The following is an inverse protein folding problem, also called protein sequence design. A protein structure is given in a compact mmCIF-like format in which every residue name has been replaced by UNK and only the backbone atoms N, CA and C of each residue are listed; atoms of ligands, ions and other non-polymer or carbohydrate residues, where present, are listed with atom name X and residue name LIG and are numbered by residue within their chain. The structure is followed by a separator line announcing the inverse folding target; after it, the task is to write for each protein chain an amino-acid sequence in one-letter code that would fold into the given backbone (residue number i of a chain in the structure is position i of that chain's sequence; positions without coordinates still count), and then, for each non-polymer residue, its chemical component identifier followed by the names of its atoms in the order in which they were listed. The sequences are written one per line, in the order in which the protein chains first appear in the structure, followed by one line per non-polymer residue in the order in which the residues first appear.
data_IF_811347765881
#
_entry.id   IF_811347765881
#
_cell.length_a   1.000
_cell.length_b   1.000
_cell.length_c   1.000
_cell.angle_alpha   90.00
_cell.angle_beta   90.00
_cell.angle_gamma   90.00
#
_symmetry.space_group_name_H-M   'P 1'
#
loop_
_entity.id
_entity.type
_entity.pdbx_description
1 polymer ?
#
# COMPACT_ATOMS: atom_id res chain seq x y z
N UNK A 1 -68.27 28.71 -20.93
CA UNK A 1 -67.29 28.52 -21.69
C UNK A 1 -66.33 27.71 -21.22
N UNK A 2 -65.64 26.07 -21.09
CA UNK A 2 -64.70 25.40 -20.75
C UNK A 2 -63.57 25.75 -21.23
N UNK A 3 -62.58 26.28 -21.00
CA UNK A 3 -61.12 26.60 -21.37
C UNK A 3 -60.52 25.26 -21.29
N UNK A 4 -60.32 24.61 -22.36
CA UNK A 4 -59.27 23.46 -22.34
C UNK A 4 -58.23 23.99 -22.00
N UNK A 5 -57.90 23.21 -20.83
CA UNK A 5 -56.21 22.90 -20.60
C UNK A 5 -55.46 22.30 -21.48
N UNK A 6 -54.22 22.92 -22.33
CA UNK A 6 -53.75 22.21 -22.99
C UNK A 6 -52.63 21.16 -22.56
N UNK A 7 -53.06 19.97 -23.85
CA UNK A 7 -52.56 18.77 -23.12
C UNK A 7 -51.08 18.48 -23.01
N UNK A 8 -50.19 19.36 -23.34
CA UNK A 8 -49.07 19.48 -23.24
C UNK A 8 -48.67 19.74 -21.89
N UNK A 9 -49.31 20.64 -21.00
CA UNK A 9 -48.93 20.79 -19.37
C UNK A 9 -48.99 19.30 -18.68
N UNK A 10 -50.12 18.47 -19.31
CA UNK A 10 -50.45 17.30 -18.29
C UNK A 10 -49.60 16.09 -18.79
N UNK A 11 -49.20 16.34 -19.82
CA UNK A 11 -47.75 15.37 -20.15
C UNK A 11 -46.49 15.59 -19.43
N UNK A 12 -45.91 16.89 -19.19
CA UNK A 12 -44.75 17.63 -18.55
C UNK A 12 -45.21 17.26 -16.96
N UNK A 13 -46.77 17.20 -16.34
CA UNK A 13 -46.60 16.74 -15.15
C UNK A 13 -46.69 15.62 -14.75
N UNK A 14 -47.05 14.89 -15.84
CA UNK A 14 -46.82 13.30 -15.69
C UNK A 14 -45.25 12.49 -15.68
N UNK A 15 -44.56 13.34 -16.68
CA UNK A 15 -42.91 13.30 -16.95
C UNK A 15 -42.32 13.57 -15.35
N UNK A 16 -42.97 14.78 -14.80
CA UNK A 16 -42.29 15.32 -13.52
C UNK A 16 -42.37 14.14 -12.49
N UNK A 17 -43.53 13.94 -12.33
CA UNK A 17 -44.08 12.64 -11.13
C UNK A 17 -43.33 11.63 -11.26
N UNK A 18 -42.72 11.23 -12.55
CA UNK A 18 -42.42 9.54 -12.94
C UNK A 18 -40.68 9.92 -12.78
N UNK A 19 -40.21 11.06 -12.76
CA UNK A 19 -38.74 11.78 -12.49
C UNK A 19 -38.83 11.59 -10.74
N UNK A 20 -39.76 12.32 -10.13
CA UNK A 20 -40.03 12.29 -8.70
C UNK A 20 -40.05 11.14 -8.06
N UNK A 21 -40.83 9.76 -8.55
CA UNK A 21 -41.43 8.77 -8.27
C UNK A 21 -40.61 7.38 -8.67
N UNK A 22 -38.97 8.12 -9.36
CA UNK A 22 -37.97 6.87 -9.44
C UNK A 22 -36.97 6.92 -8.93
N UNK A 23 -36.80 7.52 -7.30
CA UNK A 23 -35.69 8.05 -6.65
C UNK A 23 -36.23 7.36 -5.28
N UNK A 24 -37.39 6.16 -5.36
CA UNK A 24 -38.35 5.70 -4.00
C UNK A 24 -38.38 4.50 -4.86
N UNK A 25 -37.20 3.45 -5.16
CA UNK A 25 -37.74 1.95 -5.13
C UNK A 25 -36.14 0.96 -5.12
N UNK A 26 -35.57 0.63 -4.02
CA UNK A 26 -34.86 -0.28 -4.00
C UNK A 26 -33.42 0.03 -3.99
N UNK A 27 -32.88 0.36 -3.19
CA UNK A 27 -31.56 0.24 -2.80
C UNK A 27 -31.78 -0.36 -1.32
N UNK A 28 -31.67 -2.31 -1.64
CA UNK A 28 -31.54 -3.11 -0.86
C UNK A 28 -29.71 -2.55 0.38
N UNK A 29 -30.17 -2.58 1.48
CA UNK A 29 -29.27 -2.43 2.65
C UNK A 29 -28.24 -2.77 2.82
N UNK A 30 -27.63 -2.06 3.34
CA UNK A 30 -26.20 -2.51 3.77
C UNK A 30 -25.25 -3.97 3.65
N UNK A 31 -25.13 -4.42 2.36
CA UNK A 31 -24.13 -5.49 2.47
C UNK A 31 -22.73 -4.71 3.75
N UNK A 32 -22.27 -6.35 4.02
CA UNK A 32 -20.67 -5.91 4.94
C UNK A 32 -19.75 -5.12 4.17
N UNK A 33 -20.01 -4.07 4.13
CA UNK A 33 -18.84 -2.81 3.30
C UNK A 33 -18.99 -1.86 3.24
N UNK A 34 -19.74 -1.59 4.20
CA UNK A 34 -19.30 0.09 5.34
C UNK A 34 -18.70 0.34 6.52
N UNK A 35 -17.89 0.90 6.59
CA UNK A 35 -16.46 0.83 8.01
C UNK A 35 -18.21 1.40 9.36
N UNK A 36 -17.53 1.21 10.29
CA UNK A 36 -18.95 1.41 11.19
C UNK A 36 -19.08 2.74 11.36
N UNK A 37 -18.85 3.94 10.94
CA UNK A 37 -18.78 5.39 10.95
C UNK A 37 -20.11 5.72 10.84
N UNK A 38 -21.10 5.32 9.92
CA UNK A 38 -22.13 6.04 9.74
C UNK A 38 -23.03 5.45 10.93
N UNK A 39 -22.94 5.90 12.02
CA UNK A 39 -24.04 6.54 13.25
C UNK A 39 -24.45 8.04 13.32
N UNK A 40 -25.56 8.48 12.48
CA UNK A 40 -25.47 9.92 13.04
C UNK A 40 -26.09 10.24 14.70
N UNK A 41 -25.10 10.81 14.83
CA UNK A 41 -25.48 11.10 16.43
C UNK A 41 -26.40 12.45 16.25
N UNK A 42 -27.26 13.12 17.09
CA UNK A 42 -26.84 13.32 18.29
C UNK A 42 -28.13 12.88 19.64
N UNK A 43 -27.89 12.07 20.18
CA UNK A 43 -28.31 11.53 21.63
C UNK A 43 -27.85 11.36 23.14
N UNK A 44 -29.22 11.74 23.60
CA UNK A 44 -28.94 12.33 25.19
C UNK A 44 -28.39 11.24 25.87
N UNK A 45 -28.07 11.53 27.36
CA UNK A 45 -27.35 10.79 28.34
C UNK A 45 -28.40 10.39 29.77
N UNK A 46 -29.29 9.23 29.20
CA UNK A 46 -29.81 8.72 29.97
C UNK A 46 -29.77 7.37 30.03
N UNK A 47 -29.35 7.19 31.70
CA UNK A 47 -29.59 5.60 32.36
C UNK A 47 -30.46 4.92 31.48
N UNK A 48 -29.81 3.52 31.57
CA UNK A 48 -30.73 2.47 31.29
C UNK A 48 -31.89 1.76 31.96
N UNK A 49 -33.26 2.00 31.59
CA UNK A 49 -34.22 1.55 31.83
C UNK A 49 -34.53 -0.07 30.85
N UNK A 50 -34.70 -0.81 30.96
CA UNK A 50 -34.89 -2.29 29.83
C UNK A 50 -35.62 -1.55 28.70
N UNK A 51 -36.12 -0.67 28.63
CA UNK A 51 -36.81 -0.70 27.30
C UNK A 51 -35.87 0.47 26.40
N UNK A 52 -34.87 1.26 26.81
CA UNK A 52 -34.07 2.20 26.60
C UNK A 52 -32.94 1.39 25.83
N UNK A 53 -32.65 0.66 26.07
CA UNK A 53 -31.74 -0.69 25.25
C UNK A 53 -32.19 -0.51 23.93
N UNK A 54 -33.44 -1.32 23.96
CA UNK A 54 -34.15 -1.67 22.39
C UNK A 54 -34.04 -0.41 21.63
N UNK A 55 -34.29 0.58 22.16
CA UNK A 55 -34.91 1.38 21.39
C UNK A 55 -33.03 2.15 20.80
N UNK A 56 -32.27 2.17 21.53
CA UNK A 56 -30.77 2.42 20.63
C UNK A 56 -30.59 1.66 19.98
N UNK A 57 -30.98 0.56 19.96
CA UNK A 57 -30.66 -0.24 18.76
C UNK A 57 -31.25 0.04 17.53
N UNK A 58 -32.46 0.27 17.96
CA UNK A 58 -33.56 0.13 16.59
C UNK A 58 -32.83 2.00 16.14
N UNK A 59 -32.68 2.63 16.59
CA UNK A 59 -31.76 4.37 16.00
C UNK A 59 -30.48 4.13 15.17
N UNK A 60 -29.92 2.93 15.18
CA UNK A 60 -28.99 3.06 14.53
C UNK A 60 -28.92 2.34 13.26
N UNK A 61 -28.04 2.25 12.24
CA UNK A 61 -28.36 1.82 10.65
C UNK A 61 -27.49 0.97 10.81
N UNK A 62 -28.20 -0.28 11.40
CA UNK A 62 -27.71 -1.63 11.81
C UNK A 62 -28.73 -2.18 10.52
N UNK A 63 -27.82 -3.57 9.81
CA UNK A 63 -28.48 -4.78 9.47
C UNK A 63 -29.62 -5.28 10.27
N UNK A 64 -30.60 -6.25 9.89
CA UNK A 64 -31.56 -6.77 10.56
C UNK A 64 -31.05 -7.79 11.22
N UNK A 65 -30.04 -8.80 11.09
CA UNK A 65 -28.89 -9.51 11.30
C UNK A 65 -28.00 -8.65 13.00
N UNK A 66 -27.29 -7.31 12.62
CA UNK A 66 -27.10 -7.30 13.64
C UNK A 66 -27.86 -6.67 14.22
N UNK A 67 -29.20 -5.68 13.96
CA UNK A 67 -29.94 -5.62 15.02
C UNK A 67 -30.40 -6.83 16.21
N UNK A 68 -30.72 -8.08 15.50
CA UNK A 68 -30.97 -8.93 16.35
C UNK A 68 -30.08 -9.45 16.88
N UNK A 69 -28.35 -8.92 17.04
CA UNK A 69 -27.59 -9.46 17.87
C UNK A 69 -27.58 -8.10 18.59
N UNK A 70 -27.47 -6.92 18.56
CA UNK A 70 -27.77 -5.83 19.42
C UNK A 70 -28.88 -6.23 20.39
N UNK A 71 -29.72 -6.22 19.83
CA UNK A 71 -31.13 -6.82 20.79
C UNK A 71 -30.85 -7.69 22.23
N UNK A 72 -30.34 -8.88 21.51
CA UNK A 72 -29.83 -10.20 22.38
C UNK A 72 -28.64 -9.67 23.58
N UNK A 73 -27.60 -8.51 22.89
CA UNK A 73 -26.96 -8.46 23.88
C UNK A 73 -27.15 -6.89 24.68
N UNK A 74 -27.22 -7.01 26.12
CA UNK A 74 -27.52 -6.10 26.36
C UNK A 74 -26.09 -4.78 26.81
N UNK A 75 -26.53 -3.39 26.69
CA UNK A 75 -24.92 -2.91 26.95
C UNK A 75 -23.96 -2.90 25.42
N UNK A 76 -24.62 -3.49 24.59
CA UNK A 76 -23.80 -3.63 23.33
C UNK A 76 -24.01 -2.21 22.29
N UNK A 77 -25.33 -1.62 22.38
CA UNK A 77 -26.02 -0.36 21.69
C UNK A 77 -24.72 0.90 22.37
N UNK A 78 -24.46 0.52 23.52
CA UNK A 78 -23.47 2.14 24.29
C UNK A 78 -21.88 1.60 23.80
N UNK A 79 -21.51 0.34 23.62
CA UNK A 79 -20.38 -0.08 23.26
C UNK A 79 -19.92 0.29 21.81
N UNK A 80 -21.01 0.02 20.97
CA UNK A 80 -21.04 0.66 18.92
C UNK A 80 -21.13 1.86 19.27
N UNK A 81 -21.55 2.84 19.49
CA UNK A 81 -21.45 4.27 20.10
C UNK A 81 -20.07 4.80 20.70
N UNK A 82 -19.74 4.12 21.50
CA UNK A 82 -18.34 4.64 21.88
C UNK A 82 -16.90 3.97 20.97
N UNK A 83 -17.35 3.00 20.10
CA UNK A 83 -16.26 2.58 19.06
C UNK A 83 -16.35 3.39 17.92
N UNK A 84 -17.54 3.64 17.38
CA UNK A 84 -17.75 4.87 16.68
C UNK A 84 -17.05 6.00 16.67
N UNK A 85 -17.17 6.40 17.77
CA UNK A 85 -16.59 7.54 18.80
C UNK A 85 -15.38 7.75 18.39
N UNK A 86 -14.69 6.63 19.03
CA UNK A 86 -13.41 6.50 19.26
C UNK A 86 -13.00 6.43 17.61
N UNK A 87 -13.06 6.15 16.68
CA UNK A 87 -12.90 5.80 15.49
C UNK A 87 -12.82 6.65 14.30
N UNK A 88 -13.92 7.52 14.75
CA UNK A 88 -13.91 9.14 14.16
C UNK A 88 -13.10 9.95 15.00
N UNK A 89 -12.42 9.87 16.09
CA UNK A 89 -12.19 10.62 16.70
C UNK A 89 -10.55 10.55 16.20
N UNK A 90 -9.89 9.08 16.27
CA UNK A 90 -8.71 8.60 15.74
C UNK A 90 -8.44 9.00 14.63
N UNK A 91 -9.41 9.02 13.80
CA UNK A 91 -9.20 9.15 11.98
C UNK A 91 -9.06 10.65 12.06
N UNK A 92 -9.93 11.43 11.98
CA UNK A 92 -9.92 12.80 12.01
C UNK A 92 -8.00 13.70 12.75
N UNK A 93 -8.06 12.70 13.29
CA UNK A 93 -6.94 13.28 14.25
C UNK A 93 -5.55 13.00 13.64
N UNK A 94 -5.39 11.43 12.73
CA UNK A 94 -4.71 10.95 11.82
C UNK A 94 -4.47 11.94 10.36
N UNK A 95 -5.45 12.35 9.71
CA UNK A 95 -5.50 12.85 8.60
C UNK A 95 -5.89 14.35 9.26
N UNK A 96 -5.36 14.79 9.78
CA UNK A 96 -5.59 16.00 9.85
C UNK A 96 -4.50 17.46 8.97
N UNK A 97 -3.68 16.78 8.70
CA UNK A 97 -3.18 17.33 7.70
C UNK A 97 -3.50 16.70 6.38
N UNK A 98 -3.82 16.10 5.83
CA UNK A 98 -4.38 15.41 4.45
C UNK A 98 -5.59 16.25 3.87
N UNK A 99 -5.72 15.64 2.44
CA UNK A 99 -6.69 16.70 1.40
C UNK A 99 -8.06 16.02 1.95
N UNK A 100 -7.84 14.98 2.68
CA UNK A 100 -9.38 14.31 3.26
C UNK A 100 -9.26 13.93 4.47
N UNK A 101 -9.72 14.74 5.86
CA UNK A 101 -9.56 15.13 7.03
C UNK A 101 -10.51 14.11 7.87
N UNK A 102 -10.84 12.88 7.25
CA UNK A 102 -11.68 12.11 7.70
C UNK A 102 -13.39 12.43 7.89
N UNK A 103 -13.65 13.65 6.98
CA UNK A 103 -15.05 14.20 7.37
C UNK A 103 -15.73 12.81 6.00
N UNK A 104 -16.85 12.48 6.61
CA UNK A 104 -18.08 11.51 6.28
C UNK A 104 -19.34 12.76 5.40
N UNK A 105 -18.88 14.04 5.70
CA UNK A 105 -20.90 14.57 5.46
C UNK A 105 -20.91 14.23 3.93
N UNK A 106 -21.65 13.94 3.15
CA UNK A 106 -22.22 13.77 1.88
C UNK A 106 -21.00 12.74 1.02
N UNK A 107 -20.29 12.39 1.97
CA UNK A 107 -19.23 11.03 1.21
C UNK A 107 -19.36 9.82 1.03
N UNK A 108 -20.49 9.79 1.52
CA UNK A 108 -20.83 7.91 1.76
C UNK A 108 -20.61 7.06 0.77
N UNK A 109 -20.39 7.76 -0.88
CA UNK A 109 -19.92 6.97 -2.22
C UNK A 109 -18.41 6.58 -1.74
N UNK A 110 -17.89 7.16 -1.01
CA UNK A 110 -16.42 6.78 -0.73
C UNK A 110 -16.17 5.64 -0.34
N UNK A 111 -16.95 4.71 0.74
CA UNK A 111 -17.14 3.66 0.80
C UNK A 111 -17.72 2.39 0.36
N UNK A 112 -18.63 2.78 -0.91
CA UNK A 112 -18.34 1.80 -2.00
C UNK A 112 -17.79 1.92 -3.26
N UNK A 113 -16.50 2.67 -3.15
CA UNK A 113 -15.17 2.43 -3.67
C UNK A 113 -14.26 2.17 -3.05
N UNK A 114 -13.16 1.65 -3.84
CA UNK A 114 -12.14 0.61 -3.04
C UNK A 114 -10.89 1.80 -2.69
N UNK A 115 -11.39 2.42 -1.82
CA UNK A 115 -9.98 3.39 -1.99
C UNK A 115 -9.09 3.25 -0.67
N UNK A 116 -7.93 4.10 -0.47
CA UNK A 116 -7.26 3.20 0.46
C UNK A 116 -8.04 3.94 2.10
N UNK A 117 -8.65 5.46 1.73
CA UNK A 117 -9.18 6.00 2.54
C UNK A 117 -10.20 5.26 3.46
N UNK A 118 -10.58 4.41 2.53
CA UNK A 118 -11.87 3.37 3.00
C UNK A 118 -11.21 1.78 3.60
N UNK A 119 -10.32 1.64 2.74
CA UNK A 119 -9.18 0.45 3.78
C UNK A 119 -8.86 0.57 5.02
N UNK A 120 -8.20 2.25 5.41
CA UNK A 120 -8.38 2.63 6.46
C UNK A 120 -9.12 2.70 7.61
N UNK A 121 -10.38 3.07 7.17
CA UNK A 121 -11.67 3.23 7.79
C UNK A 121 -12.06 1.85 8.54
N UNK A 122 -11.98 0.98 7.46
CA UNK A 122 -12.22 -0.46 7.92
C UNK A 122 -11.42 -1.13 8.68
N UNK A 123 -9.98 -0.68 9.13
CA UNK A 123 -8.95 -1.01 9.99
C UNK A 123 -9.34 -0.59 11.62
N UNK A 124 -9.43 1.33 11.45
CA UNK A 124 -9.45 2.07 12.22
C UNK A 124 -11.00 1.58 13.38
N UNK A 125 -11.93 1.56 12.66
CA UNK A 125 -13.32 1.23 13.03
C UNK A 125 -13.26 -0.57 13.43
N UNK A 126 -12.58 -1.51 12.83
CA UNK A 126 -12.14 -3.21 13.57
C UNK A 126 -11.24 -2.93 14.57
N UNK A 127 -10.61 -2.16 14.75
CA UNK A 127 -9.97 -2.05 15.73
C UNK A 127 -10.17 -1.46 17.47
N UNK A 128 -11.02 -0.07 16.96
CA UNK A 128 -12.12 0.89 17.91
C UNK A 128 -12.83 -0.41 18.43
N UNK A 129 -13.61 -1.13 17.53
CA UNK A 129 -14.89 -1.80 18.01
C UNK A 129 -14.49 -3.25 19.06
N UNK A 130 -12.74 -3.78 18.42
CA UNK A 130 -12.46 -4.34 19.24
C UNK A 130 -12.32 -4.02 20.67
N UNK A 131 -11.40 -2.75 20.79
CA UNK A 131 -10.78 -3.11 21.89
C UNK A 131 -12.19 -2.29 22.89
N UNK A 132 -13.50 -1.88 21.94
CA UNK A 132 -14.25 -1.09 23.11
C UNK A 132 -15.19 -2.28 23.32
N UNK A 133 -15.26 -3.39 22.44
CA UNK A 133 -16.15 -4.84 23.17
C UNK A 133 -15.25 -5.18 24.36
N UNK A 134 -13.76 -5.46 24.35
CA UNK A 134 -13.02 -6.28 24.95
C UNK A 134 -13.13 -5.20 26.55
N UNK A 135 -13.03 -3.76 26.40
CA UNK A 135 -13.14 -3.08 27.65
C UNK A 135 -15.07 -3.28 28.18
N UNK A 136 -15.99 -3.55 27.78
CA UNK A 136 -17.14 -3.54 27.85
C UNK A 136 -17.02 -4.64 28.70
N UNK A 137 -16.72 -5.44 28.53
CA UNK A 137 -16.88 -6.63 29.32
C UNK A 137 -15.90 -6.74 30.34
N UNK A 138 -15.10 -6.31 30.64
CA UNK A 138 -14.00 -5.83 31.53
C UNK A 138 -14.73 -5.15 32.74
N UNK A 139 -15.13 -4.02 32.30
CA UNK A 139 -15.81 -3.43 32.76
C UNK A 139 -17.37 -3.86 33.50
N UNK A 140 -17.93 -4.91 33.23
CA UNK A 140 -19.27 -5.31 33.34
C UNK A 140 -20.17 -4.76 32.67
N UNK A 141 -20.33 -3.91 31.72
CA UNK A 141 -20.60 -3.32 30.77
C UNK A 141 -21.97 -3.62 29.88
N UNK A 142 -21.02 -5.00 29.27
CA UNK A 142 -21.98 -6.08 28.73
C UNK A 142 -21.81 -7.34 29.76
N UNK A 143 -23.14 -7.74 29.99
CA UNK A 143 -23.34 -8.85 30.70
C UNK A 143 -23.60 -9.89 30.11
N UNK A 144 -23.00 -10.57 28.98
CA UNK A 144 -22.87 -11.44 28.26
C UNK A 144 -21.29 -12.07 27.99
N UNK A 145 -20.73 -11.53 28.41
CA UNK A 145 -19.06 -11.52 28.12
C UNK A 145 -18.35 -11.61 29.67
N UNK A 146 -17.06 -12.20 29.26
CA UNK A 146 -16.21 -12.79 30.99
C UNK A 146 -15.09 -11.66 30.57
N UNK A 147 -14.14 -11.52 31.63
CA UNK A 147 -13.46 -11.31 32.14
C UNK A 147 -11.63 -12.31 30.97
N UNK A 148 -10.81 -11.71 30.76
CA UNK A 148 -9.95 -13.00 29.93
C UNK A 148 -9.41 -13.89 31.44
N UNK A 149 -10.03 -15.25 30.99
CA UNK A 149 -9.53 -16.13 32.45
C UNK A 149 -8.44 -16.98 31.56
N UNK A 150 -7.19 -16.15 31.47
CA UNK A 150 -5.74 -17.17 30.45
C UNK A 150 -4.85 -17.93 31.88
N UNK A 151 -5.21 -19.17 31.56
CA UNK A 151 -4.52 -20.29 32.05
C UNK A 151 -3.18 -19.67 33.09
N UNK A 152 -2.53 -19.11 31.94
CA UNK A 152 -1.14 -18.56 32.57
C UNK A 152 -0.93 -18.07 33.86
N UNK A 153 -2.00 -16.94 34.39
CA UNK A 153 -2.15 -15.87 35.60
C UNK A 153 -2.22 -17.40 36.73
N UNK A 154 -1.31 -17.57 37.18
CA UNK A 154 -1.57 -18.45 38.59
C UNK A 154 -2.17 -17.95 40.20
N UNK A 155 -3.65 -19.04 39.79
CA UNK A 155 -4.40 -18.34 40.41
C UNK A 155 -4.84 -18.19 42.27
N UNK A 156 -3.78 -17.62 42.47
CA UNK A 156 -2.99 -17.45 44.20
C UNK A 156 -3.26 -16.11 44.16
N UNK A 157 -2.66 -14.72 42.92
CA UNK A 157 -2.69 -13.62 43.73
C UNK A 157 -3.72 -12.18 42.64
N UNK A 158 -4.11 -13.30 41.64
CA UNK A 158 -5.04 -12.73 40.42
C UNK A 158 -6.25 -12.40 41.41
N UNK A 159 -6.82 -13.02 42.50
CA UNK A 159 -7.73 -12.86 43.40
C UNK A 159 -7.92 -11.46 44.49
N UNK A 160 -6.29 -11.34 44.42
CA UNK A 160 -6.19 -10.23 45.76
C UNK A 160 -6.12 -9.03 45.27
N UNK A 161 -6.15 -8.72 43.66
CA UNK A 161 -6.33 -7.29 43.55
C UNK A 161 -7.46 -7.08 42.72
N UNK A 162 -8.28 -7.59 42.54
CA UNK A 162 -9.40 -7.47 41.51
C UNK A 162 -9.51 -6.78 40.67
N UNK A 163 -8.68 -7.48 39.40
CA UNK A 163 -8.03 -6.43 38.74
C UNK A 163 -9.02 -7.56 37.19
N UNK A 164 -10.03 -7.42 36.35
CA UNK A 164 -10.33 -8.03 35.60
C UNK A 164 -9.44 -7.52 33.81
N UNK A 165 -9.22 -8.81 33.23
CA UNK A 165 -8.41 -7.99 32.19
C UNK A 165 -9.65 -8.00 31.23
N UNK A 166 -8.99 -7.40 30.12
CA UNK A 166 -9.95 -7.37 28.86
C UNK A 166 -10.09 -8.84 27.71
N UNK A 167 -10.83 -9.11 27.53
CA UNK A 167 -10.90 -10.38 26.75
C UNK A 167 -10.77 -9.85 25.56
N UNK A 168 -9.83 -9.84 24.76
CA UNK A 168 -9.53 -10.08 22.88
C UNK A 168 -10.32 -11.21 22.62
N UNK A 169 -10.23 -12.45 22.95
CA UNK A 169 -10.19 -13.71 22.24
C UNK A 169 -12.10 -13.48 22.27
N UNK A 170 -12.73 -13.20 23.23
CA UNK A 170 -14.37 -13.37 23.14
C UNK A 170 -14.58 -12.15 21.74
N UNK A 171 -13.78 -10.59 22.05
CA UNK A 171 -14.51 -9.42 21.26
C UNK A 171 -13.88 -9.95 20.13
N UNK A 172 -12.95 -10.36 18.84
CA UNK A 172 -12.69 -10.44 18.34
C UNK A 172 -13.48 -12.02 17.38
N UNK A 173 -13.87 -12.72 18.52
CA UNK A 173 -15.22 -13.42 18.00
C UNK A 173 -16.10 -12.90 17.63
N UNK A 174 -17.06 -12.15 18.76
CA UNK A 174 -17.78 -11.42 18.79
C UNK A 174 -17.45 -10.70 17.25
N UNK A 175 -16.78 -10.08 17.25
CA UNK A 175 -16.61 -8.90 15.89
C UNK A 175 -16.78 -9.61 14.43
N UNK A 176 -16.28 -10.73 14.44
CA UNK A 176 -16.26 -11.13 12.85
C UNK A 176 -17.66 -12.18 13.14
N UNK A 177 -18.26 -12.33 13.81
CA UNK A 177 -19.57 -12.85 13.92
C UNK A 177 -20.79 -11.80 13.41
N UNK A 178 -20.33 -10.31 14.17
CA UNK A 178 -21.53 -8.90 14.12
C UNK A 178 -21.30 -8.37 12.59
N UNK A 179 -20.08 -8.71 11.75
CA UNK A 179 -19.62 -7.92 10.71
C UNK A 179 -20.29 -8.74 9.40
N UNK A 180 -20.47 -10.23 9.63
CA UNK A 180 -21.15 -11.81 9.27
C UNK A 180 -19.61 -11.72 8.45
N UNK A 181 -18.88 -11.80 8.56
CA UNK A 181 -17.47 -12.42 7.53
C UNK A 181 -17.41 -13.78 7.21
N UNK A 182 -17.61 -13.77 5.76
CA UNK A 182 -17.42 -15.31 5.32
C UNK A 182 -15.73 -15.89 4.95
N UNK A 183 -15.55 -16.70 5.34
CA UNK A 183 -14.45 -17.42 5.17
C UNK A 183 -13.79 -17.21 4.03
N UNK A 184 -14.88 -17.52 2.98
CA UNK A 184 -14.36 -17.67 1.86
C UNK A 184 -15.89 -16.92 1.16
N UNK A 185 -14.99 -16.10 0.02
CA UNK A 185 -15.61 -14.76 -0.18
C UNK A 185 -15.36 -14.92 -2.34
N UNK A 186 -16.35 -14.97 -3.12
CA UNK A 186 -15.51 -15.16 -4.43
C UNK A 186 -15.64 -13.61 -4.88
N UNK A 187 -15.94 -12.71 -4.65
CA UNK A 187 -16.09 -11.34 -4.47
C UNK A 187 -14.48 -10.50 -3.81
N UNK A 188 -13.80 -10.25 -5.06
CA UNK A 188 -12.34 -9.21 -4.65
C UNK A 188 -12.50 -8.18 -3.82
N UNK A 189 -13.83 -7.43 -3.95
CA UNK A 189 -13.91 -6.06 -2.83
C UNK A 189 -14.07 -6.83 -1.52
N UNK A 190 -14.90 -7.79 -1.28
CA UNK A 190 -15.21 -8.33 0.06
C UNK A 190 -13.68 -9.34 0.81
N UNK A 191 -13.12 -9.76 0.14
CA UNK A 191 -12.01 -10.26 0.23
C UNK A 191 -11.04 -8.82 0.53
N UNK A 192 -10.92 -7.98 -0.09
CA UNK A 192 -9.89 -7.33 0.69
C UNK A 192 -10.35 -6.43 1.72
N UNK A 193 -12.10 -6.09 2.11
CA UNK A 193 -12.88 -5.29 3.19
C UNK A 193 -12.42 -6.28 4.52
N UNK A 194 -12.23 -7.72 4.46
CA UNK A 194 -11.90 -8.90 5.17
C UNK A 194 -10.90 -8.82 5.32
N UNK A 195 -9.86 -8.52 4.59
CA UNK A 195 -8.35 -8.56 5.15
C UNK A 195 -8.13 -7.31 5.73
N UNK A 196 -8.65 -6.02 5.57
CA UNK A 196 -8.32 -4.52 6.10
C UNK A 196 -9.14 -4.47 7.41
N UNK A 197 -10.34 -5.90 7.81
CA UNK A 197 -10.75 -5.82 9.42
C UNK A 197 -10.04 -6.64 10.01
N UNK A 198 -9.20 -7.63 9.71
CA UNK A 198 -8.23 -8.50 9.87
C UNK A 198 -7.16 -7.61 10.64
N UNK A 199 -6.72 -6.62 9.75
CA UNK A 199 -5.20 -5.88 9.88
C UNK A 199 -5.72 -5.07 11.32
N UNK A 200 -7.12 -4.29 11.36
CA UNK A 200 -7.44 -3.67 12.73
C UNK A 200 -6.97 -4.82 14.42
N UNK A 201 -7.95 -5.95 13.50
CA UNK A 201 -7.75 -7.00 15.13
C UNK A 201 -6.60 -7.16 15.03
N UNK A 202 -5.72 -7.24 14.33
CA UNK A 202 -4.45 -7.64 14.79
C UNK A 202 -3.59 -6.59 15.16
N UNK A 203 -3.63 -5.38 14.91
CA UNK A 203 -2.78 -4.38 15.31
C UNK A 203 -3.65 -4.00 16.97
N UNK A 204 -4.64 -4.37 17.38
CA UNK A 204 -5.36 -4.75 19.10
C UNK A 204 -4.61 -5.98 19.66
N UNK A 205 -4.50 -6.57 19.35
CA UNK A 205 -3.73 -8.68 19.44
C UNK A 205 -2.92 -8.00 19.95
N UNK A 206 -2.22 -7.47 19.15
CA UNK A 206 -0.60 -7.25 19.07
C UNK A 206 0.26 -6.32 20.23
N UNK A 207 -0.86 -5.03 20.86
CA UNK A 207 -0.43 -3.72 20.98
C UNK A 207 -0.61 -4.95 22.95
N UNK A 208 -1.62 -5.95 23.00
CA UNK A 208 -1.86 -6.35 24.70
C UNK A 208 -0.51 -7.56 25.29
N UNK A 209 0.23 -8.26 23.66
CA UNK A 209 1.38 -8.85 24.39
C UNK A 209 2.78 -7.67 24.51
N UNK A 210 3.17 -7.30 24.61
CA UNK A 210 4.22 -6.37 25.02
C UNK A 210 3.70 -5.49 26.42
N UNK A 211 2.57 -5.81 26.43
CA UNK A 211 2.55 -5.03 27.97
C UNK A 211 2.86 -6.02 29.28
N UNK A 212 2.92 -6.98 29.09
CA UNK A 212 2.96 -8.41 30.37
C UNK A 212 4.46 -8.22 30.28
N UNK A 213 5.56 -7.68 29.77
CA UNK A 213 7.02 -7.56 29.66
C UNK A 213 6.95 -5.88 30.28
N UNK A 214 6.54 -4.98 30.57
CA UNK A 214 6.64 -3.93 31.19
C UNK A 214 5.67 -2.98 32.78
N UNK A 215 5.21 -4.50 32.92
CA UNK A 215 4.46 -4.31 34.40
C UNK A 215 5.37 -4.89 35.59
N UNK A 216 6.68 -5.54 34.87
CA UNK A 216 7.73 -5.95 36.18
C UNK A 216 8.25 -5.18 37.14
N UNK A 217 8.28 -3.50 36.51
CA UNK A 217 8.92 -2.62 36.50
C UNK A 217 8.82 -1.08 37.89
N UNK A 218 7.05 -0.84 38.06
CA UNK A 218 6.80 -0.16 38.60
C UNK A 218 5.86 -0.43 40.05
N UNK A 219 6.49 -0.14 40.54
CA UNK A 219 6.22 -0.51 42.49
C UNK A 219 6.18 0.39 43.09
N UNK A 220 6.12 1.75 42.57
CA UNK A 220 6.21 2.89 43.23
C UNK A 220 4.98 3.71 43.08
N UNK A 221 3.98 4.07 44.00
CA UNK A 221 2.74 4.54 43.85
C UNK A 221 2.39 5.68 43.36
N UNK A 222 2.11 6.06 41.99
CA UNK A 222 1.47 7.08 41.30
C UNK A 222 0.30 6.43 40.22
N UNK A 223 -0.70 5.94 41.05
CA UNK A 223 -1.41 4.47 40.09
C UNK A 223 -2.32 5.05 39.49
N UNK A 224 -2.86 6.35 39.20
CA UNK A 224 -4.08 7.47 38.72
C UNK A 224 -4.06 7.93 37.19
N UNK A 225 -2.62 8.86 37.27
CA UNK A 225 -2.50 9.42 36.32
C UNK A 225 -1.70 8.80 35.16
N UNK A 226 -0.66 7.95 36.24
CA UNK A 226 -0.18 6.80 34.99
C UNK A 226 -1.03 5.91 34.35
N UNK A 227 -1.66 5.49 34.58
CA UNK A 227 -3.03 4.89 34.33
C UNK A 227 -4.00 5.27 32.84
N UNK A 228 -3.84 6.49 33.56
CA UNK A 228 -4.36 7.71 32.27
C UNK A 228 -3.57 7.98 30.85
N UNK A 229 -2.51 7.80 31.00
CA UNK A 229 -1.25 8.10 30.14
C UNK A 229 -0.90 6.52 29.21
N UNK A 230 -0.61 5.42 30.34
CA UNK A 230 -1.04 4.53 30.55
C UNK A 230 -2.24 4.07 28.90
N UNK A 231 -3.41 4.56 29.10
CA UNK A 231 -4.95 4.11 28.52
C UNK A 231 -4.32 5.13 27.15
N UNK A 232 -4.37 6.19 27.17
CA UNK A 232 -3.61 7.37 26.23
C UNK A 232 -3.03 7.28 25.11
N UNK A 233 -1.55 6.25 25.27
CA UNK A 233 -0.80 5.26 24.80
C UNK A 233 -1.36 3.94 24.56
N UNK A 234 -2.43 3.29 24.72
CA UNK A 234 -2.66 1.96 23.89
C UNK A 234 -3.27 2.78 22.81
N UNK A 235 -4.25 3.49 23.10
CA UNK A 235 -5.17 4.55 21.99
C UNK A 235 -4.30 4.43 20.69
N UNK A 236 -3.51 5.22 21.21
CA UNK A 236 -2.30 5.78 20.38
C UNK A 236 -1.50 5.20 19.50
N UNK A 237 -1.21 3.16 20.11
CA UNK A 237 -0.04 2.61 19.58
C UNK A 237 -1.43 1.64 18.70
N UNK A 238 -2.31 1.53 18.91
CA UNK A 238 -3.18 1.00 17.97
C UNK A 238 -3.30 1.29 16.71
N UNK A 239 -3.65 2.65 16.49
CA UNK A 239 -4.04 3.19 15.34
C UNK A 239 -2.70 4.16 15.01
N UNK A 240 -1.00 4.14 15.35
CA UNK A 240 -0.52 4.47 14.98
C UNK A 240 0.26 2.81 13.82
N UNK A 241 -0.02 2.07 13.90
CA UNK A 241 -0.18 0.65 13.43
C UNK A 241 -0.74 0.52 12.54
N UNK A 242 -2.09 0.87 12.51
CA UNK A 242 -3.15 0.94 11.24
C UNK A 242 -2.70 1.98 10.11
N UNK A 243 -2.28 3.00 10.65
CA UNK A 243 -1.94 4.41 10.28
C UNK A 243 -0.56 4.27 9.02
N UNK A 244 0.09 3.08 9.74
CA UNK A 244 1.63 2.62 9.39
C UNK A 244 1.28 1.65 8.55
N UNK A 245 0.30 0.49 8.27
CA UNK A 245 -0.53 0.26 6.97
C UNK A 245 -1.06 0.60 6.17
N UNK A 246 -1.80 1.60 6.87
CA UNK A 246 -2.30 2.76 5.61
C UNK A 246 -1.62 3.59 4.73
N UNK A 247 -0.32 4.16 5.39
CA UNK A 247 0.76 4.72 4.57
C UNK A 247 1.46 3.49 3.44
N UNK A 248 2.17 2.24 3.99
CA UNK A 248 1.88 1.26 3.58
C UNK A 248 1.35 0.26 3.06
N UNK A 249 0.20 0.97 2.50
CA UNK A 249 -0.55 0.59 1.48
C UNK A 249 0.17 -0.16 0.23
N UNK A 250 0.70 -1.25 0.17
CA UNK A 250 1.93 -2.14 -0.62
C UNK A 250 3.40 -1.94 -0.42
N UNK A 251 3.44 -2.51 0.62
CA UNK A 251 4.68 -2.14 1.63
C UNK A 251 6.41 -1.76 0.99
N UNK A 252 6.31 -1.19 0.52
CA UNK A 252 7.74 -0.96 0.04
C UNK A 252 9.12 -0.82 0.28
N UNK A 253 9.03 -1.27 2.16
CA UNK A 253 10.32 -1.49 2.84
C UNK A 253 10.60 -3.02 2.58
N UNK A 254 9.09 -3.40 3.20
CA UNK A 254 9.19 -5.34 3.01
C UNK A 254 9.97 -5.77 2.31
N UNK A 255 8.90 -5.40 0.68
CA UNK A 255 9.12 -5.72 -0.89
C UNK A 255 10.70 -5.21 -0.91
N UNK A 256 11.63 -3.93 -0.91
CA UNK A 256 12.52 -3.82 -0.30
C UNK A 256 13.87 -4.83 0.08
N UNK A 257 13.40 -4.89 1.28
CA UNK A 257 14.16 -6.30 2.19
C UNK A 257 13.84 -7.29 1.64
N UNK A 258 12.85 -7.74 1.28
CA UNK A 258 12.64 -9.26 0.09
C UNK A 258 13.56 -9.23 -0.71
N UNK A 259 13.38 -7.97 -1.85
CA UNK A 259 14.54 -7.98 -2.69
C UNK A 259 16.15 -7.74 -2.28
N UNK A 260 16.10 -6.81 -1.64
CA UNK A 260 18.17 -7.34 -1.29
C UNK A 260 17.85 -8.59 -0.59
N UNK A 261 17.28 -9.36 0.31
CA UNK A 261 17.85 -10.06 0.68
C UNK A 261 18.01 -11.59 -0.67
N UNK A 262 16.99 -11.35 -1.29
CA UNK A 262 17.38 -12.23 -3.43
C UNK A 262 18.31 -11.98 -3.50
N UNK A 263 18.37 -10.87 -3.83
CA UNK A 263 19.67 -9.91 -4.18
C UNK A 263 20.92 -10.56 -3.82
N UNK A 264 21.33 -10.90 -2.37
CA UNK A 264 22.48 -11.89 -1.25
C UNK A 264 22.68 -12.91 -1.52
N UNK A 265 21.06 -13.46 -2.17
CA UNK A 265 21.15 -15.26 -2.17
C UNK A 265 22.09 -15.46 -3.66
N UNK A 266 21.41 -14.51 -5.08
CA UNK A 266 21.73 -14.74 -5.67
C UNK A 266 23.45 -14.38 -5.84
N UNK A 267 24.31 -13.53 -5.46
CA UNK A 267 25.42 -13.33 -5.69
C UNK A 267 26.45 -14.36 -4.48
N UNK A 268 25.68 -15.02 -3.36
CA UNK A 268 26.31 -16.39 -2.50
C UNK A 268 25.75 -17.16 -3.67
N UNK A 269 25.15 -17.49 -4.28
CA UNK A 269 25.07 -18.62 -5.50
C UNK A 269 26.02 -18.94 -6.43
N UNK A 270 26.08 -17.38 -7.12
CA UNK A 270 27.45 -16.56 -8.28
C UNK A 270 28.97 -17.21 -7.70
N UNK A 271 28.82 -16.99 -6.52
CA UNK A 271 29.72 -17.56 -5.55
C UNK A 271 30.68 -18.69 -5.47
N UNK A 272 29.60 -19.71 -6.07
CA UNK A 272 29.59 -21.08 -5.96
C UNK A 272 29.84 -21.67 -7.53
N UNK A 273 29.14 -20.89 -8.35
CA UNK A 273 29.37 -20.99 -9.73
C UNK A 273 31.09 -21.24 -10.19
N UNK A 274 31.83 -20.81 -9.36
CA UNK A 274 33.18 -21.08 -9.86
C UNK A 274 33.55 -22.65 -9.61
N UNK A 275 32.78 -23.16 -8.91
CA UNK A 275 33.40 -24.46 -7.72
C UNK A 275 33.02 -25.37 -8.41
N UNK A 276 31.62 -25.48 -8.92
CA UNK A 276 30.24 -26.23 -9.68
C UNK A 276 31.05 -27.08 -10.90
N UNK A 277 30.70 -28.33 -10.85
CA UNK A 277 31.21 -29.32 -11.79
C UNK A 277 30.54 -29.41 -12.92
N UNK A 278 31.38 -29.32 -14.05
CA UNK A 278 31.01 -28.77 -15.11
C UNK A 278 29.63 -29.50 -15.83
N UNK A 279 28.94 -30.55 -15.60
CA UNK A 279 27.57 -30.90 -15.60
C UNK A 279 26.36 -30.47 -15.19
N UNK A 280 26.74 -29.35 -13.81
CA UNK A 280 25.65 -28.88 -13.03
C UNK A 280 25.69 -27.71 -13.12
N UNK A 281 27.14 -27.13 -13.60
CA UNK A 281 26.60 -25.44 -13.82
C UNK A 281 25.66 -24.80 -14.52
N UNK A 282 25.48 -25.77 -15.98
CA UNK A 282 24.18 -25.46 -16.93
C UNK A 282 22.65 -25.20 -15.75
N UNK A 283 22.22 -25.97 -15.58
CA UNK A 283 21.29 -25.98 -14.04
C UNK A 283 21.30 -24.91 -13.44
N UNK A 284 22.17 -24.70 -12.75
CA UNK A 284 22.43 -23.24 -11.46
C UNK A 284 22.10 -21.98 -12.61
N UNK A 285 23.31 -22.43 -13.54
CA UNK A 285 23.11 -20.62 -14.22
C UNK A 285 21.55 -20.24 -14.75
N UNK A 286 20.80 -21.35 -15.34
CA UNK A 286 19.18 -21.16 -15.25
C UNK A 286 18.36 -20.64 -14.40
N UNK A 287 18.38 -21.51 -13.29
CA UNK A 287 18.00 -21.14 -11.77
C UNK A 287 18.44 -19.55 -11.24
N UNK A 288 19.63 -19.00 -11.78
CA UNK A 288 20.19 -17.93 -11.60
C UNK A 288 19.63 -17.08 -12.40
N UNK A 289 19.13 -17.25 -13.50
CA UNK A 289 18.98 -16.25 -14.40
C UNK A 289 17.18 -16.02 -14.09
N UNK A 290 16.83 -17.10 -13.75
CA UNK A 290 15.26 -17.11 -13.57
C UNK A 290 14.98 -16.67 -12.25
N UNK A 291 16.11 -16.41 -11.02
CA UNK A 291 15.94 -15.55 -10.18
C UNK A 291 16.34 -14.08 -10.22
N UNK A 292 17.24 -13.99 -10.89
CA UNK A 292 17.55 -12.70 -11.25
C UNK A 292 16.05 -11.27 -12.41
N UNK A 293 15.39 -12.37 -13.00
CA UNK A 293 14.71 -11.84 -13.34
C UNK A 293 13.26 -11.78 -12.61
N UNK A 294 13.01 -12.43 -11.41
CA UNK A 294 12.02 -12.14 -10.58
C UNK A 294 12.25 -10.94 -9.81
N UNK A 295 14.13 -11.02 -9.39
CA UNK A 295 13.87 -9.24 -8.77
C UNK A 295 13.68 -8.52 -9.64
N UNK A 296 13.86 -8.18 -11.14
CA UNK A 296 13.82 -6.99 -12.21
C UNK A 296 11.75 -6.87 -12.05
N UNK A 297 11.15 -8.22 -12.04
CA UNK A 297 9.41 -8.10 -11.48
C UNK A 297 9.56 -7.22 -10.41
N UNK A 298 10.20 -7.34 -9.19
CA UNK A 298 10.15 -6.97 -7.71
C UNK A 298 10.36 -5.05 -7.73
N UNK A 299 11.26 -4.91 -8.71
CA UNK A 299 11.90 -4.03 -8.86
C UNK A 299 11.42 -3.02 -9.38
N UNK A 300 10.50 -3.28 -10.58
CA UNK A 300 9.72 -2.51 -11.13
C UNK A 300 8.58 -2.15 -10.59
N UNK A 301 8.05 -3.19 -9.56
CA UNK A 301 6.78 -2.71 -8.45
C UNK A 301 7.48 -2.40 -7.68
N UNK A 302 8.73 -1.93 -6.99
CA UNK A 302 9.55 -0.88 -5.77
C UNK A 302 9.39 0.24 -6.64
N UNK A 303 9.83 0.60 -7.99
CA UNK A 303 9.62 1.44 -8.49
C UNK A 303 8.35 2.77 -8.54
N UNK A 304 7.23 1.81 -9.03
CA UNK A 304 6.26 2.45 -8.71
C UNK A 304 5.57 2.87 -7.61
N UNK A 305 5.80 2.40 -6.93
CA UNK A 305 5.54 2.18 -5.01
C UNK A 305 6.43 3.75 -4.95
N UNK A 306 7.56 3.58 -4.94
CA UNK A 306 8.65 4.22 -4.75
C UNK A 306 8.66 6.15 -5.18
N UNK A 307 7.64 6.05 -6.41
CA UNK A 307 7.24 7.25 -7.17
C UNK A 307 5.93 7.72 -6.59
N UNK A 308 5.37 6.82 -5.69
CA UNK A 308 3.71 6.98 -4.91
C UNK A 308 3.96 7.44 -3.43
N UNK A 309 5.55 7.74 -2.96
CA UNK A 309 5.83 8.07 -1.65
C UNK A 309 5.50 9.68 -1.21
N UNK A 310 5.32 10.33 -0.08
CA UNK A 310 5.29 11.69 -0.22
C UNK A 310 6.48 12.43 -0.65
N UNK A 311 6.50 13.68 -1.09
CA UNK A 311 7.67 14.30 -1.63
C UNK A 311 8.74 14.34 -0.65
N UNK A 312 8.62 14.18 0.49
CA UNK A 312 9.67 14.56 1.69
C UNK A 312 10.13 13.08 1.85
N UNK A 313 9.80 12.00 1.83
CA UNK A 313 10.53 10.67 1.30
C UNK A 313 10.96 9.97 -0.08
N UNK A 314 10.35 10.53 -1.24
CA UNK A 314 10.26 10.16 -2.40
C UNK A 314 11.77 9.67 -2.67
N UNK A 315 12.32 11.36 -2.44
CA UNK A 315 13.77 10.96 -2.87
C UNK A 315 14.57 9.94 -2.47
N UNK A 316 14.56 9.58 -0.86
CA UNK A 316 15.78 8.54 -0.47
C UNK A 316 15.02 6.86 -0.98
N UNK A 317 13.41 7.02 -1.27
CA UNK A 317 13.01 6.04 -1.63
C UNK A 317 13.38 5.53 -2.99
N UNK A 318 13.30 6.80 -3.85
CA UNK A 318 14.29 6.74 -5.71
C UNK A 318 15.81 6.10 -5.55
N UNK A 319 16.60 6.23 -4.34
CA UNK A 319 17.71 6.39 -4.03
C UNK A 319 18.21 4.91 -3.87
N UNK A 320 17.46 4.57 -2.81
CA UNK A 320 17.39 3.14 -2.54
C UNK A 320 17.09 1.64 -3.73
N UNK A 321 16.07 1.91 -4.53
CA UNK A 321 15.59 1.76 -5.51
C UNK A 321 16.74 1.52 -6.62
N UNK A 322 16.78 3.01 -6.58
CA UNK A 322 17.83 2.85 -7.81
C UNK A 322 19.70 2.33 -7.38
N UNK A 323 19.49 2.16 -6.30
CA UNK A 323 21.15 1.19 -5.83
C UNK A 323 20.78 -0.29 -6.09
N UNK A 324 19.54 -0.75 -5.86
CA UNK A 324 19.42 -1.91 -6.03
C UNK A 324 19.11 -2.44 -7.34
N UNK A 325 18.84 -1.48 -8.60
CA UNK A 325 18.88 -1.68 -9.64
C UNK A 325 19.90 -1.66 -10.25
N UNK A 326 20.93 -0.74 -9.58
CA UNK A 326 22.66 -1.25 -10.08
C UNK A 326 23.17 -2.47 -9.26
N UNK A 327 22.91 -2.85 -8.24
CA UNK A 327 23.38 -3.94 -7.52
C UNK A 327 22.98 -5.12 -9.13
N UNK A 328 21.83 -5.37 -9.31
CA UNK A 328 20.73 -6.58 -9.95
C UNK A 328 21.69 -6.39 -11.47
N UNK A 329 21.69 -5.38 -11.99
CA UNK A 329 22.30 -5.21 -13.11
C UNK A 329 23.51 -6.23 -13.27
N UNK A 330 24.49 -5.74 -11.87
CA UNK A 330 25.66 -5.79 -12.03
C UNK A 330 26.25 -6.97 -12.22
N UNK A 331 25.00 -8.03 -11.09
CA UNK A 331 25.12 -9.13 -11.34
C UNK A 331 24.95 -10.29 -12.28
N UNK A 332 23.96 -9.38 -13.22
CA UNK A 332 23.40 -9.73 -14.57
C UNK A 332 24.49 -10.05 -15.49
N UNK A 333 25.36 -8.71 -15.55
CA UNK A 333 26.64 -8.59 -16.60
C UNK A 333 27.67 -9.21 -16.40
N UNK A 334 27.85 -9.49 -14.66
CA UNK A 334 28.84 -10.71 -14.17
C UNK A 334 28.09 -12.42 -14.82
N UNK A 335 26.82 -12.55 -14.68
CA UNK A 335 26.99 -13.68 -15.32
C UNK A 335 26.93 -13.96 -16.71
N UNK A 336 26.58 -13.16 -17.65
CA UNK A 336 26.37 -13.26 -19.03
C UNK A 336 28.04 -13.30 -19.35
N UNK A 337 28.62 -12.62 -18.42
CA UNK A 337 30.39 -12.80 -19.02
C UNK A 337 30.89 -13.78 -18.79
N UNK A 338 30.22 -14.48 -17.44
CA UNK A 338 30.92 -16.06 -17.42
C UNK A 338 30.39 -16.86 -18.35
N UNK A 339 29.40 -17.24 -18.56
CA UNK A 339 28.29 -17.86 -19.58
C UNK A 339 29.64 -17.89 -21.09
N UNK A 340 29.56 -16.85 -21.59
CA UNK A 340 30.54 -16.36 -22.86
C UNK A 340 31.53 -17.11 -22.45
N UNK A 341 32.28 -16.70 -21.53
CA UNK A 341 33.66 -17.12 -21.34
C UNK A 341 33.36 -18.69 -21.46
N UNK A 342 32.50 -19.43 -20.95
CA UNK A 342 32.11 -20.77 -20.72
C UNK A 342 32.15 -21.54 -22.16
N UNK A 343 30.52 -20.39 -22.96
CA UNK A 343 30.69 -21.07 -24.19
C UNK A 343 31.64 -21.09 -25.02
N UNK A 344 32.42 -20.18 -25.08
CA UNK A 344 33.88 -20.04 -26.29
C UNK A 344 34.83 -21.00 -26.00
N UNK A 345 35.22 -21.64 -24.44
CA UNK A 345 35.99 -22.80 -23.84
C UNK A 345 35.52 -24.13 -24.46
N UNK A 346 33.63 -24.52 -24.25
CA UNK A 346 33.65 -25.18 -25.18
C UNK A 346 33.49 -25.47 -26.32
N UNK A 347 32.87 -24.04 -27.22
CA UNK A 347 33.63 -24.37 -28.39
C UNK A 347 35.15 -24.56 -28.88
N UNK A 348 36.00 -23.91 -28.27
CA UNK A 348 37.24 -24.11 -28.30
C UNK A 348 37.42 -25.31 -28.26
N UNK A 349 37.15 -26.58 -27.43
CA UNK A 349 37.16 -27.95 -26.88
C UNK A 349 36.44 -28.78 -28.06
N UNK A 350 35.61 -28.14 -28.60
CA UNK A 350 34.68 -29.16 -29.58
C UNK A 350 35.40 -29.18 -31.19
N UNK A 351 36.15 -27.99 -31.37
CA UNK A 351 36.90 -27.56 -32.62
C UNK A 351 38.41 -28.31 -32.36
N UNK A 352 38.87 -28.54 -31.20
CA UNK A 352 39.86 -29.36 -31.15
C UNK A 352 39.79 -31.12 -31.00
N UNK A 353 38.84 -31.24 -30.89
CA UNK A 353 38.10 -32.82 -30.84
C UNK A 353 37.99 -33.13 -32.17
N UNK A 354 37.24 -31.86 -33.28
CA UNK A 354 37.15 -32.26 -34.19
C UNK A 354 38.36 -32.62 -35.04
N UNK A 355 39.35 -31.82 -34.72
CA UNK A 355 40.95 -31.71 -35.41
C UNK A 355 41.17 -33.15 -34.75
N UNK A 356 41.47 -33.62 -33.57
CA UNK A 356 41.53 -34.57 -32.67
C UNK A 356 41.21 -36.00 -33.89
N UNK A 357 40.13 -35.71 -33.72
CA UNK A 357 39.09 -37.13 -34.22
C UNK A 357 39.22 -37.53 -35.85
N UNK A 358 39.54 -36.69 -36.39
CA UNK A 358 39.85 -36.40 -37.96
C UNK A 358 40.71 -37.72 -37.76
N UNK A 359 40.39 -39.04 -38.55
CA UNK A 359 41.36 -39.86 -38.57
C UNK A 359 42.24 -39.29 -40.16
N UNK A 360 43.48 -39.17 -40.05
CA UNK A 360 44.15 -39.04 -41.38
C UNK A 360 44.20 -40.51 -42.13
N UNK A 361 43.49 -40.71 -43.02
CA UNK A 361 43.81 -41.69 -44.18
C UNK A 361 44.78 -41.20 -44.90
N UNK A 362 45.51 -42.73 -44.86
CA UNK A 362 47.14 -42.18 -45.55
C UNK A 362 46.09 -43.21 -47.24
N UNK A 363 45.89 -42.37 -48.20
CA UNK A 363 46.08 -42.80 -49.28
C UNK A 363 46.55 -42.17 -50.21
N UNK A 364 47.92 -42.05 -50.82
CA UNK A 364 48.73 -41.97 -52.10
C UNK A 364 49.32 -40.84 -51.76
N UNK A 365 50.78 -41.00 -52.03
CA UNK A 365 51.75 -39.75 -52.53
C UNK A 365 52.12 -38.48 -52.91
N UNK A 366 51.77 -37.90 -51.78
CA UNK A 366 52.38 -36.40 -50.97
C UNK A 366 52.67 -36.49 -49.86
N UNK A 367 53.77 -36.89 -49.32
CA UNK A 367 54.10 -36.29 -48.17
C UNK A 367 55.73 -35.43 -48.14
N UNK A 368 55.33 -34.26 -49.47
CA UNK A 368 56.30 -32.50 -48.98
C UNK A 368 55.16 -32.51 -48.41
N UNK A 369 55.28 -31.85 -47.22
CA UNK A 369 54.67 -31.02 -46.68
C UNK A 369 54.84 -29.71 -47.64
N UNK A 370 54.47 -29.35 -48.66
CA UNK A 370 54.35 -28.02 -48.73
C UNK A 370 53.76 -26.90 -47.28
N UNK A 371 54.39 -26.32 -46.38
CA UNK A 371 54.05 -25.27 -45.65
C UNK A 371 54.18 -24.27 -46.85
N UNK A 372 52.61 -24.04 -47.22
CA UNK A 372 52.30 -23.21 -47.94
C UNK A 372 52.14 -22.25 -47.50
N UNK A 373 53.51 -21.28 -47.45
CA UNK A 373 53.49 -20.20 -46.65
C UNK A 373 52.64 -19.31 -47.28
N UNK A 374 51.64 -18.98 -48.49
CA UNK A 374 51.06 -18.24 -48.50
C UNK A 374 49.51 -18.35 -48.07
N UNK A 375 49.39 -19.53 -47.95
CA UNK A 375 48.00 -19.81 -47.01
C UNK A 375 47.83 -19.83 -45.56
N UNK A 376 49.16 -20.20 -45.28
CA UNK A 376 49.62 -19.50 -43.27
C UNK A 376 49.94 -18.15 -43.41
N UNK A 377 50.39 -17.54 -44.70
CA UNK A 377 50.44 -15.94 -44.46
C UNK A 377 49.05 -15.79 -44.78
N UNK A 378 47.87 -15.79 -45.27
CA UNK A 378 46.28 -15.58 -45.71
C UNK A 378 45.55 -15.64 -44.11
N UNK A 379 45.89 -17.06 -43.64
CA UNK A 379 45.30 -17.41 -42.41
C UNK A 379 45.95 -16.55 -41.35
N UNK A 380 47.28 -16.23 -41.11
CA UNK A 380 48.14 -15.16 -40.43
C UNK A 380 47.44 -13.91 -40.49
N UNK A 381 46.96 -13.42 -41.85
CA UNK A 381 46.54 -12.16 -42.20
C UNK A 381 45.34 -11.99 -42.11
N UNK A 382 44.71 -13.32 -41.63
CA UNK A 382 42.72 -13.05 -41.59
C UNK A 382 42.82 -13.25 -40.25
N UNK A 383 43.84 -13.84 -39.28
CA UNK A 383 43.69 -13.78 -37.75
C UNK A 383 44.18 -12.60 -37.42
N UNK A 384 45.38 -11.58 -37.99
CA UNK A 384 45.21 -10.49 -37.87
C UNK A 384 44.11 -9.51 -37.99
N UNK A 385 43.58 -9.75 -39.55
CA UNK A 385 42.62 -9.10 -39.25
C UNK A 385 41.18 -8.98 -38.92
N UNK A 386 40.76 -10.44 -38.19
CA UNK A 386 39.76 -10.48 -36.98
C UNK A 386 40.72 -10.25 -35.47
N UNK A 387 41.49 -10.03 -35.25
CA UNK A 387 42.36 -9.23 -34.46
C UNK A 387 42.25 -7.83 -34.44
N UNK A 388 42.72 -7.48 -35.12
CA UNK A 388 42.29 -5.86 -35.84
C UNK A 388 41.24 -5.67 -35.57
N UNK A 389 39.97 -5.88 -36.61
CA UNK A 389 38.63 -6.29 -36.48
C UNK A 389 37.89 -5.91 -34.71
N UNK A 390 38.43 -6.60 -33.96
CA UNK A 390 38.31 -6.82 -32.19
C UNK A 390 39.04 -5.86 -31.86
N UNK A 391 39.77 -5.27 -32.22
CA UNK A 391 40.75 -3.76 -31.49
C UNK A 391 40.03 -2.37 -32.42
N UNK A 392 39.08 -2.54 -33.08
CA UNK A 392 38.61 -1.87 -34.18
C UNK A 392 36.76 -1.89 -33.30
N UNK A 393 36.58 -3.38 -32.82
CA UNK A 393 34.98 -3.05 -32.10
C UNK A 393 35.61 -2.53 -30.69
N UNK A 394 36.62 -2.98 -30.31
CA UNK A 394 36.68 -2.64 -28.78
C UNK A 394 37.48 -1.09 -28.39
N UNK A 395 37.77 -0.89 -29.60
CA UNK A 395 38.23 0.81 -29.91
C UNK A 395 36.68 1.86 -29.98
N UNK A 396 35.82 0.96 -30.73
CA UNK A 396 34.59 1.63 -31.04
C UNK A 396 33.64 1.44 -30.09
N UNK A 397 34.03 0.43 -29.08
CA UNK A 397 32.81 0.58 -27.78
C UNK A 397 33.63 1.37 -26.62
N UNK A 398 34.67 1.43 -26.82
CA UNK A 398 35.51 2.50 -25.76
C UNK A 398 35.19 3.47 -26.25
N UNK A 399 35.15 4.34 -28.01
CA UNK A 399 34.70 5.83 -27.95
C UNK A 399 33.39 5.58 -27.95
N UNK A 400 32.81 4.90 -28.38
CA UNK A 400 30.80 4.85 -28.10
C UNK A 400 31.05 5.41 -26.56
N UNK A 401 31.48 4.31 -25.98
CA UNK A 401 31.29 4.70 -23.96
C UNK A 401 32.01 6.05 -23.70
N UNK A 402 32.94 6.49 -24.43
CA UNK A 402 33.40 8.05 -24.47
C UNK A 402 32.49 8.83 -24.72
N UNK A 403 31.73 8.31 -25.75
CA UNK A 403 30.76 9.74 -26.77
C UNK A 403 29.63 9.42 -25.60
N UNK A 404 29.10 8.27 -24.81
CA UNK A 404 27.93 8.45 -24.13
C UNK A 404 28.53 8.75 -22.69
N UNK A 405 29.44 8.68 -22.35
CA UNK A 405 30.17 9.24 -21.17
C UNK A 405 29.88 10.75 -21.28
N UNK A 406 30.14 11.80 -22.48
CA UNK A 406 30.64 12.66 -22.95
C UNK A 406 29.17 13.65 -23.09
N UNK A 407 28.08 12.65 -23.50
CA UNK A 407 26.46 12.89 -23.73
C UNK A 407 25.92 13.39 -22.57
N UNK A 408 26.08 11.72 -21.67
CA UNK A 408 25.67 11.76 -19.86
C UNK A 408 26.55 12.96 -19.43
N UNK A 409 27.61 13.39 -19.58
CA UNK A 409 28.65 15.03 -18.65
C UNK A 409 27.86 15.88 -19.62
N UNK A 410 27.70 16.18 -20.79
CA UNK A 410 26.70 17.31 -20.98
C UNK A 410 25.19 17.18 -20.80
N UNK A 411 24.55 16.29 -20.97
CA UNK A 411 23.76 16.05 -20.17
C UNK A 411 23.50 16.57 -18.65
N UNK A 412 23.96 16.13 -17.87
CA UNK A 412 24.46 16.54 -16.35
C UNK A 412 24.86 17.94 -16.31
N UNK A 413 25.93 18.47 -16.95
CA UNK A 413 26.23 19.79 -16.95
C UNK A 413 25.40 20.85 -17.49
N UNK A 414 24.59 20.32 -18.71
CA UNK A 414 23.24 21.06 -19.20
C UNK A 414 22.13 20.90 -17.64
N UNK A 415 21.71 20.00 -16.84
CA UNK A 415 21.28 19.45 -16.31
C UNK A 415 21.54 20.20 -14.77
N UNK A 416 22.67 20.62 -14.61
CA UNK A 416 22.96 21.35 -13.40
C UNK A 416 23.46 22.70 -13.28
N UNK A 417 23.84 23.46 -15.11
CA UNK A 417 23.75 24.64 -15.06
C UNK A 417 22.03 25.35 -15.21
N UNK A 418 21.18 23.93 -15.30
CA UNK A 418 19.63 24.40 -15.76
C UNK A 418 18.87 24.59 -14.14
N UNK A 419 19.40 23.80 -13.15
CA UNK A 419 19.17 23.25 -11.97
C UNK A 419 19.84 24.37 -10.94
N UNK A 420 20.84 25.07 -11.67
CA UNK A 420 21.33 26.13 -10.74
C UNK A 420 20.61 27.46 -11.26
N UNK A 421 20.01 27.39 -12.76
CA UNK A 421 19.24 28.53 -12.71
C UNK A 421 17.54 28.44 -12.34
N UNK A 422 17.18 27.36 -11.91
CA UNK A 422 15.94 26.64 -11.65
C UNK A 422 16.22 27.35 -9.58
N UNK A 423 17.24 27.01 -9.44
CA UNK A 423 17.04 27.23 -7.88
C UNK A 423 17.26 29.06 -7.82
N UNK A 424 18.07 29.27 -8.64
CA UNK A 424 17.47 30.96 -8.33
C UNK A 424 15.70 31.23 -8.76
N UNK A 425 15.26 30.38 -9.46
CA UNK A 425 14.19 30.82 -9.83
C UNK A 425 13.01 30.61 -8.52
N UNK A 426 13.19 29.69 -7.81
CA UNK A 426 12.31 28.85 -6.87
C UNK A 426 11.92 30.17 -5.68
N UNK A 427 12.38 31.26 -5.07
CA UNK A 427 12.00 32.19 -4.69
C UNK A 427 10.95 33.14 -5.32
N UNK A 428 11.12 33.67 -6.54
CA UNK A 428 10.20 34.16 -7.42
C UNK A 428 8.57 33.82 -7.88
N UNK A 429 8.74 32.22 -8.27
CA UNK A 429 7.96 31.44 -8.59
C UNK A 429 6.77 30.95 -7.47
N UNK A 430 7.23 30.64 -6.15
CA UNK A 430 6.46 30.88 -4.91
C UNK A 430 5.43 31.97 -4.22
N UNK A 431 6.11 33.37 -4.57
CA UNK A 431 5.68 34.35 -4.73
C UNK A 431 4.53 34.80 -5.49
N UNK A 432 4.71 33.97 -6.72
CA UNK A 432 3.80 34.57 -8.01
C UNK A 432 2.31 33.23 -7.78
N UNK A 433 2.73 32.02 -7.31
CA UNK A 433 1.62 31.46 -6.55
C UNK A 433 0.44 31.60 -6.05
N UNK A 434 0.73 32.34 -4.81
CA UNK A 434 0.51 33.55 -3.89
C UNK A 434 -0.58 34.55 -4.31
N UNK A 435 0.27 34.97 -5.57
CA UNK A 435 -0.93 36.15 -5.83
C UNK A 435 -1.73 35.85 -6.81
N UNK A 436 -1.39 34.42 -7.47
CA UNK A 436 -3.02 33.80 -8.25
C UNK A 436 -3.79 33.77 -7.60
N UNK A 437 -3.78 32.99 -5.99
CA UNK A 437 -4.96 32.70 -5.59
C UNK A 437 -6.14 34.18 -4.90
N UNK A 438 -5.04 35.50 -4.46
CA UNK A 438 -5.57 36.74 -4.10
C UNK A 438 -6.42 37.33 -5.26
N UNK A 439 -5.81 36.90 -6.77
CA UNK A 439 -6.75 37.66 -7.83
C UNK A 439 -7.88 36.86 -8.37
N UNK A 440 -7.85 36.08 -8.11
CA UNK A 440 -9.24 34.97 -8.06
C UNK A 440 -10.25 35.12 -6.91
N UNK A 441 -9.65 35.36 -6.25
CA UNK A 441 -10.93 35.96 -5.23
C UNK A 441 -11.73 37.44 -5.20
N UNK A 442 -10.69 37.82 -5.63
CA UNK A 442 -11.37 39.44 -6.22
C UNK A 442 -12.38 39.59 -7.63
N UNK A 443 -12.08 38.54 -8.57
CA UNK A 443 -12.35 38.17 -9.50
C UNK A 443 -13.92 37.78 -9.67
N UNK A 444 -14.07 36.93 -8.41
CA UNK A 444 -15.06 36.22 -7.68
C UNK A 444 -16.57 36.84 -7.09
N UNK A 445 -15.38 37.61 -6.02
CA UNK A 445 -16.16 38.60 -5.47
C UNK A 445 -16.79 39.89 -6.25
N UNK A 446 -15.92 40.26 -7.23
CA UNK A 446 -16.74 41.22 -8.06
C UNK A 446 -18.16 41.07 -8.85
N UNK A 447 -17.71 39.60 -9.50
CA UNK A 447 -19.37 38.58 -10.55
C UNK A 447 -20.34 38.96 -9.33
N UNK A 448 -19.82 38.24 -8.15
CA UNK A 448 -21.42 38.83 -7.37
C UNK A 448 -22.24 39.57 -6.91
N UNK A 449 -21.37 40.84 -6.94
CA UNK A 449 -21.70 41.98 -6.85
C UNK A 449 -22.44 42.86 -7.93
N UNK A 450 -21.85 42.15 -8.79
CA UNK A 450 -22.35 43.14 -10.33
C UNK A 450 -23.93 41.91 -10.85
N UNK A 451 -23.79 40.57 -10.15
CA UNK A 451 -24.81 39.71 -10.50
C UNK A 451 -25.92 40.69 -9.48
N UNK A 452 -25.63 41.19 -8.25
CA UNK A 452 -27.04 41.39 -7.34
C UNK A 452 -27.64 42.78 -7.57
N UNK A 453 -26.65 43.29 -8.47
CA UNK A 453 -26.62 45.03 -9.01
C UNK A 453 -28.05 45.01 -10.08
N UNK A 454 -27.42 43.84 -10.71
CA UNK A 454 -28.05 43.86 -12.00
C UNK A 454 -29.65 43.05 -11.85
N UNK A 455 -30.03 41.85 -10.18
CA UNK A 455 -30.82 41.82 -10.05
C UNK A 455 -31.92 42.81 -9.67
N UNK A 456 -31.23 43.71 -8.94
CA UNK A 456 -32.11 44.70 -8.34
C UNK A 456 -32.85 45.75 -9.01
N UNK A 457 -31.85 46.25 -10.26
CA UNK A 457 -31.98 47.03 -10.99
C UNK A 457 -33.30 46.39 -12.68
N UNK A 458 -33.31 44.70 -12.28
CA UNK A 458 -34.54 44.42 -13.12
C UNK A 458 -35.84 44.32 -11.85
N UNK A 459 -35.72 44.26 -10.86
CA UNK A 459 -36.84 44.40 -9.73
C UNK A 459 -36.83 45.85 -10.07
N UNK A 460 -36.23 46.79 -10.13
CA UNK A 460 -36.65 48.15 -9.50
C UNK A 460 -37.04 48.78 -11.01
N UNK A 461 -36.86 48.32 -12.35
CA UNK A 461 -37.90 48.72 -13.22
C UNK A 461 -38.21 47.80 -14.18
N UNK A 462 -38.68 46.61 -13.74
CA UNK A 462 -39.34 45.88 -14.84
C UNK A 462 -40.30 45.44 -13.88
N UNK A 463 -40.34 45.40 -12.54
CA UNK A 463 -41.24 45.36 -11.50
C UNK A 463 -41.91 46.23 -11.12
#
# INVERSE_FOLDING_TARGET
MRSRLPRTACLLRLIALCILLSHTAAYFGLTGREPLVFLPGPFSNEAPTGKAHLKQCEQMTLTRRQKRLCRREPGLAETLRESVRLSLLECRYQFRNERWNCSLDGRGSLLKRAFKETAFLLAVSSAALTHALAKACSSGRMERCTCDDSPGIQHREAWQWGVCGDNLKYSTKFLKKFLGQKRVSKDLRAQVDTHNINVGIRAVKSGEGELNDEDDEDRNGFGAEKAGQKKKRERQRVVNTAWVFYQSGGNMETLYHQTNKQIQEVQCLMGNLEKTDRQSVHLLENELQARIDQIFNHLERLEILASKEPPNRRQNAKLRVDQLKYDVQHIRTALQNFQHRRYAREAQDREREELMSRTFTTNDADTSIPIDETLQLNSNLHNAHRGMDDLLGSGSGILNGLRDQRSTLKGTHKKMLDVANMLGLSNTVMRLIERRATQDKFIMIGGMLLTCVFIFLVIRYLG
#
